data_IF_683154756955
#
_entry.id   IF_683154756955
#
_cell.length_a   1.000
_cell.length_b   1.000
_cell.length_c   1.000
_cell.angle_alpha   90.00
_cell.angle_beta   90.00
_cell.angle_gamma   90.00
#
_symmetry.space_group_name_H-M   'P 1'
#
loop_
_entity.id
_entity.type
_entity.pdbx_description
1 polymer ?
#
# COMPACT_ATOMS: atom_id res chain seq x y z
N UNK A 1 19.82 15.89 28.52
CA UNK A 1 20.29 16.23 27.12
C UNK A 1 19.17 16.09 25.86
N UNK A 2 18.63 17.34 25.89
CA UNK A 2 17.04 17.44 25.76
C UNK A 2 17.18 17.35 23.85
N UNK A 3 16.91 16.07 23.28
CA UNK A 3 16.95 16.51 21.56
C UNK A 3 15.12 17.49 21.13
N UNK A 4 16.35 18.43 20.61
CA UNK A 4 15.15 19.62 20.14
C UNK A 4 14.88 18.46 18.61
N UNK A 5 13.76 18.64 18.15
CA UNK A 5 12.89 18.26 16.99
C UNK A 5 13.05 19.55 16.29
N UNK A 6 13.52 19.43 15.13
CA UNK A 6 13.01 20.32 14.11
C UNK A 6 11.95 20.80 13.25
N UNK A 7 10.89 21.71 13.02
CA UNK A 7 9.69 21.76 12.94
C UNK A 7 9.39 22.40 11.21
N UNK A 8 10.64 21.97 10.41
CA UNK A 8 10.14 22.42 9.10
C UNK A 8 9.87 20.93 8.11
N UNK A 9 8.37 20.61 8.85
CA UNK A 9 7.65 19.75 8.01
C UNK A 9 5.93 20.37 7.17
N UNK A 10 5.64 20.53 5.69
CA UNK A 10 4.85 21.28 5.90
C UNK A 10 3.13 21.30 6.70
N UNK A 11 3.11 21.70 6.99
CA UNK A 11 1.54 21.42 7.93
C UNK A 11 0.38 21.32 6.86
N UNK A 12 -0.27 20.15 7.06
CA UNK A 12 -1.26 20.35 6.02
C UNK A 12 -1.83 18.77 5.73
N UNK A 13 -1.10 17.35 5.67
CA UNK A 13 -1.21 16.42 5.54
C UNK A 13 -1.06 15.03 6.74
N UNK A 14 -1.29 15.51 8.28
CA UNK A 14 -1.10 14.87 9.05
C UNK A 14 -2.33 15.30 10.49
N UNK A 15 -2.85 16.51 10.19
CA UNK A 15 -3.33 17.16 11.28
C UNK A 15 -4.39 16.11 12.18
N UNK A 16 -5.09 15.07 11.19
CA UNK A 16 -6.21 14.28 11.63
C UNK A 16 -5.08 12.78 12.59
N UNK A 17 -4.05 12.63 12.22
CA UNK A 17 -3.73 11.52 12.95
C UNK A 17 -2.86 12.20 14.31
N UNK A 18 -2.51 13.42 14.53
CA UNK A 18 -2.30 13.85 15.84
C UNK A 18 -2.81 13.68 16.85
N UNK A 19 -4.25 14.18 16.00
CA UNK A 19 -5.44 14.10 16.96
C UNK A 19 -5.78 12.69 18.16
N UNK A 20 -6.04 12.07 17.22
CA UNK A 20 -5.72 10.51 17.50
C UNK A 20 -5.06 9.80 18.49
N UNK A 21 -3.76 10.52 18.50
CA UNK A 21 -2.81 9.98 19.29
C UNK A 21 -2.89 10.72 20.43
N UNK A 22 -2.79 12.07 20.41
CA UNK A 22 -3.63 12.97 21.70
C UNK A 22 -4.56 12.35 22.70
N UNK A 23 -5.79 12.25 22.10
CA UNK A 23 -6.83 11.75 22.80
C UNK A 23 -6.77 10.48 23.38
N UNK A 24 -5.92 9.64 23.11
CA UNK A 24 -5.60 8.09 23.61
C UNK A 24 -4.86 8.51 24.95
N UNK A 25 -3.80 9.27 25.69
CA UNK A 25 -3.49 10.03 26.53
C UNK A 25 -4.52 9.74 27.89
N UNK A 26 -5.91 10.42 27.52
CA UNK A 26 -6.76 11.40 28.70
C UNK A 26 -7.66 10.18 28.81
N UNK A 27 -8.24 8.82 28.13
CA UNK A 27 -9.39 8.42 28.20
C UNK A 27 -8.81 6.75 28.31
N UNK A 28 -8.79 5.73 29.23
CA UNK A 28 -8.15 4.80 28.85
C UNK A 28 -9.35 3.63 28.76
N UNK A 29 -10.09 3.99 28.46
CA UNK A 29 -11.68 3.18 28.82
C UNK A 29 -12.43 2.90 27.42
N UNK A 30 -12.66 2.39 26.75
CA UNK A 30 -13.75 1.35 25.72
C UNK A 30 -13.36 2.16 24.30
N UNK A 31 -12.18 2.30 23.81
CA UNK A 31 -12.10 1.94 22.67
C UNK A 31 -11.85 0.46 22.01
N UNK A 32 -12.36 -0.10 21.02
CA UNK A 32 -12.07 -1.22 21.02
C UNK A 32 -10.93 -1.10 20.01
N UNK A 33 -9.46 -2.23 20.40
CA UNK A 33 -8.30 -2.13 19.49
C UNK A 33 -8.75 -2.18 18.13
N UNK A 34 -9.69 -2.70 17.60
CA UNK A 34 -9.87 -3.59 16.54
C UNK A 34 -10.38 -2.28 15.83
N UNK A 35 -10.83 -1.65 15.83
CA UNK A 35 -12.11 -0.68 15.66
C UNK A 35 -10.50 1.10 15.30
N UNK A 36 -9.74 0.72 16.04
CA UNK A 36 -8.82 2.10 16.21
C UNK A 36 -8.05 1.59 15.11
N UNK A 37 -7.41 0.12 14.54
CA UNK A 37 -6.63 -0.27 14.11
C UNK A 37 -7.33 -0.33 12.08
N UNK A 38 -9.02 -0.68 12.31
CA UNK A 38 -9.79 0.09 11.07
C UNK A 38 -9.65 0.90 10.45
N UNK A 39 -9.69 2.21 11.36
CA UNK A 39 -9.74 3.19 11.08
C UNK A 39 -8.16 3.96 10.81
N UNK A 40 -7.27 3.40 11.20
CA UNK A 40 -6.03 3.74 10.97
C UNK A 40 -5.50 3.22 9.20
N UNK A 41 -6.24 1.99 8.62
CA UNK A 41 -6.33 1.29 7.49
C UNK A 41 -6.60 2.37 6.52
N UNK A 42 -7.67 3.65 6.89
CA UNK A 42 -8.17 4.35 5.70
C UNK A 42 -7.43 5.37 5.37
N UNK A 43 -5.74 5.62 5.59
CA UNK A 43 -4.89 6.67 5.02
C UNK A 43 -4.87 5.76 3.06
N UNK A 44 -5.93 7.23 2.44
CA UNK A 44 -5.89 7.06 1.37
C UNK A 44 -5.79 5.75 0.51
N UNK A 45 -6.69 4.97 0.46
CA UNK A 45 -6.62 3.81 -0.35
C UNK A 45 -6.43 3.57 -1.33
N UNK A 46 -5.21 3.04 -1.84
CA UNK A 46 -5.64 2.34 -3.46
C UNK A 46 -6.75 1.19 -3.42
N UNK A 47 -6.73 1.66 -5.03
CA UNK A 47 -7.85 1.31 -5.38
C UNK A 47 -7.62 -0.61 -5.61
N UNK A 48 -8.31 -1.63 -4.74
CA UNK A 48 -7.95 -2.93 -5.05
C UNK A 48 -8.81 -3.36 -5.47
N UNK A 49 -9.94 -2.87 -5.39
CA UNK A 49 -11.07 -3.80 -6.43
C UNK A 49 -11.20 -4.54 -7.64
N UNK A 50 -10.67 -4.11 -8.17
CA UNK A 50 -10.21 -4.49 -9.47
C UNK A 50 -8.83 -5.36 -9.72
N UNK A 51 -8.33 -5.75 -9.16
CA UNK A 51 -7.21 -6.27 -8.74
C UNK A 51 -7.39 -7.96 -8.85
N UNK A 52 -6.93 -8.79 -9.19
CA UNK A 52 -7.10 -10.43 -9.71
C UNK A 52 -6.39 -10.94 -9.07
N UNK A 53 -4.82 -10.39 -9.46
CA UNK A 53 -3.64 -11.36 -8.78
C UNK A 53 -2.66 -10.09 -8.67
N UNK A 54 -1.52 -10.36 -7.02
CA UNK A 54 -0.40 -9.83 -7.28
C UNK A 54 0.65 -10.47 -6.69
N UNK A 55 1.68 -10.58 -7.57
CA UNK A 55 2.66 -10.71 -7.34
C UNK A 55 3.99 -10.00 -7.31
N UNK A 56 4.63 -10.50 -6.11
CA UNK A 56 5.77 -10.11 -5.74
C UNK A 56 6.99 -10.47 -5.65
N UNK A 57 8.22 -10.38 -6.23
CA UNK A 57 8.98 -10.62 -6.32
C UNK A 57 10.52 -10.19 -5.80
N UNK A 58 11.12 -10.59 -4.88
CA UNK A 58 12.31 -9.62 -4.24
C UNK A 58 13.14 -9.95 -3.26
N UNK A 59 14.08 -9.85 -3.29
CA UNK A 59 15.32 -9.56 -2.38
C UNK A 59 15.39 -8.76 -0.96
N UNK A 60 14.82 -8.94 -0.03
CA UNK A 60 14.69 -8.55 1.17
C UNK A 60 16.13 -7.52 1.95
N UNK A 61 17.37 -8.26 1.39
CA UNK A 61 18.47 -7.35 1.37
C UNK A 61 18.87 -6.26 0.24
N UNK A 62 18.21 -6.39 -0.86
CA UNK A 62 18.19 -5.69 -1.88
C UNK A 62 18.06 -3.94 -1.25
N UNK A 63 18.41 -2.61 -1.41
CA UNK A 63 17.76 -1.51 -1.21
C UNK A 63 16.36 -1.13 -2.46
N UNK A 64 16.51 -2.17 -3.33
CA UNK A 64 15.23 -2.14 -4.48
C UNK A 64 14.18 -2.97 -4.21
N UNK A 65 14.16 -3.65 -3.34
CA UNK A 65 13.04 -4.00 -2.66
C UNK A 65 11.84 -3.51 -2.25
N UNK A 66 12.57 -2.11 -1.47
CA UNK A 66 11.66 -1.63 -0.92
C UNK A 66 9.89 -0.77 -1.26
N UNK A 67 10.29 -0.79 -2.87
CA UNK A 67 8.87 -0.65 -3.33
C UNK A 67 7.94 -1.81 -3.71
N UNK A 68 8.59 -2.92 -3.75
CA UNK A 68 7.59 -4.05 -3.88
C UNK A 68 7.13 -3.88 -2.20
N UNK A 69 8.25 -4.38 -1.23
CA UNK A 69 7.24 -4.52 0.07
C UNK A 69 6.56 -3.32 0.54
N UNK A 70 6.73 -2.28 -0.03
CA UNK A 70 5.52 -1.10 0.69
C UNK A 70 4.28 -0.81 0.05
N UNK A 71 4.09 -1.84 -1.24
CA UNK A 71 2.92 -1.87 -1.79
C UNK A 71 2.28 -3.04 -1.37
N UNK A 72 3.09 -4.29 -1.02
CA UNK A 72 2.45 -5.48 -0.09
C UNK A 72 1.69 -5.12 1.10
N UNK A 73 2.06 -3.66 1.52
CA UNK A 73 1.61 -3.44 2.89
C UNK A 73 0.51 -2.43 3.08
N UNK A 74 0.05 -1.69 1.58
CA UNK A 74 -0.89 -1.00 1.41
C UNK A 74 -2.05 -1.59 0.26
N UNK A 75 -2.17 -3.29 0.58
CA UNK A 75 -3.00 -3.52 0.23
C UNK A 75 -3.85 -4.09 1.52
N UNK A 76 -5.63 -3.94 1.17
CA UNK A 76 -6.03 -4.18 2.90
C UNK A 76 -5.84 -5.78 3.15
N UNK A 77 -6.32 -5.83 4.37
CA UNK A 77 -6.23 -6.92 5.38
C UNK A 77 -7.48 -7.93 4.30
N UNK A 78 -8.29 -7.51 3.64
CA UNK A 78 -9.17 -8.43 3.25
C UNK A 78 -9.04 -8.75 1.90
N UNK A 79 -8.39 -8.50 1.44
CA UNK A 79 -7.48 -8.49 0.47
C UNK A 79 -7.94 -10.11 -0.84
N UNK A 80 -7.26 -10.56 0.46
CA UNK A 80 -7.07 -12.17 -0.28
C UNK A 80 -8.62 -13.02 0.30
N UNK A 81 -9.77 -12.17 1.10
CA UNK A 81 -11.09 -13.22 1.56
C UNK A 81 -11.73 -12.84 -0.08
N UNK A 82 -11.45 -10.94 -0.23
CA UNK A 82 -12.24 -10.63 -1.55
C UNK A 82 -12.10 -11.31 -2.98
N UNK A 83 -11.38 -12.33 -2.84
CA UNK A 83 -10.79 -12.66 -4.11
C UNK A 83 -9.55 -12.53 -4.66
N UNK A 84 -8.65 -11.68 -4.60
CA UNK A 84 -7.38 -11.62 -5.00
C UNK A 84 -6.14 -12.33 -4.59
N UNK A 85 -5.81 -13.12 -5.53
CA UNK A 85 -5.10 -13.98 -5.08
C UNK A 85 -3.04 -13.39 -4.61
N UNK A 86 -2.68 -13.51 -3.99
CA UNK A 86 -1.70 -12.58 -3.32
C UNK A 86 -0.29 -13.51 -3.13
N UNK A 87 0.73 -13.66 -3.68
CA UNK A 87 2.10 -14.44 -4.03
C UNK A 87 3.45 -13.19 -4.06
N UNK A 88 3.99 -14.08 -3.03
CA UNK A 88 5.46 -13.40 -2.92
C UNK A 88 6.09 -14.42 -2.59
N UNK A 89 7.47 -14.05 -3.89
CA UNK A 89 8.87 -15.14 -3.73
C UNK A 89 9.87 -14.34 -3.12
N UNK A 90 10.42 -14.64 -2.51
CA UNK A 90 11.96 -14.23 -2.00
C UNK A 90 13.15 -15.03 -2.37
N UNK A 91 14.21 -13.84 -2.79
CA UNK A 91 14.81 -14.31 -3.27
C UNK A 91 16.34 -14.46 -2.50
N UNK A 92 16.63 -15.52 -2.54
CA UNK A 92 18.00 -15.85 -1.85
C UNK A 92 19.23 -14.31 -2.07
N UNK A 93 19.90 -14.11 -0.91
CA UNK A 93 20.52 -13.22 -0.53
C UNK A 93 21.93 -12.36 -1.47
N UNK A 94 22.39 -14.09 -2.00
CA UNK A 94 23.02 -13.80 -3.44
C UNK A 94 22.81 -13.40 -4.67
N UNK A 95 21.37 -13.41 -4.70
CA UNK A 95 20.72 -13.39 -6.28
C UNK A 95 20.63 -11.97 -6.47
N UNK A 96 21.34 -11.40 -8.00
CA UNK A 96 21.00 -10.40 -8.52
C UNK A 96 19.91 -10.01 -9.52
N UNK A 97 18.82 -10.88 -8.77
CA UNK A 97 17.74 -10.68 -9.64
C UNK A 97 17.13 -9.46 -9.59
N UNK A 98 16.68 -8.73 -10.90
CA UNK A 98 16.10 -7.56 -10.19
C UNK A 98 14.70 -8.07 -9.23
N UNK A 99 14.33 -6.71 -8.85
CA UNK A 99 12.67 -6.83 -7.57
C UNK A 99 12.14 -6.26 -8.67
N UNK A 100 10.76 -7.42 -9.11
CA UNK A 100 9.74 -7.28 -9.86
C UNK A 100 8.26 -7.48 -8.70
N UNK A 101 7.37 -6.48 -9.39
CA UNK A 101 5.87 -6.31 -8.98
C UNK A 101 5.46 -6.81 -10.04
N UNK A 102 4.02 -7.89 -10.23
CA UNK A 102 2.74 -8.11 -11.22
C UNK A 102 2.03 -7.86 -10.84
N UNK A 103 0.38 -6.96 -11.15
CA UNK A 103 -0.70 -6.69 -10.67
C UNK A 103 -1.39 -6.48 -11.86
N UNK A 104 -1.91 -8.12 -11.69
CA UNK A 104 -3.31 -8.20 -12.47
C UNK A 104 -4.62 -7.76 -12.42
N UNK A 105 -5.26 -7.32 -13.36
CA UNK A 105 -6.82 -6.62 -13.30
C UNK A 105 -8.18 -8.02 -13.99
N UNK A 106 -9.16 -7.14 -13.59
CA UNK A 106 -10.32 -7.83 -14.11
C UNK A 106 -10.33 -7.80 -15.31
N UNK A 107 -10.10 -6.92 -16.32
CA UNK A 107 -10.47 -6.87 -17.20
C UNK A 107 -9.18 -7.64 -18.28
N UNK A 108 -7.87 -8.42 -17.75
CA UNK A 108 -7.45 -9.30 -18.15
C UNK A 108 -5.69 -8.25 -18.41
N UNK A 109 -5.67 -6.93 -18.15
CA UNK A 109 -4.46 -6.00 -18.23
C UNK A 109 -3.42 -6.83 -16.85
N UNK A 110 -2.23 -7.10 -17.34
CA UNK A 110 -1.11 -7.33 -16.98
C UNK A 110 -0.06 -6.00 -16.66
N UNK A 111 -0.03 -5.44 -15.18
CA UNK A 111 0.77 -4.54 -15.89
C UNK A 111 2.15 -4.66 -14.48
N UNK A 112 3.04 -4.65 -15.39
CA UNK A 112 4.81 -5.35 -14.34
C UNK A 112 5.28 -4.26 -14.48
N UNK A 113 6.24 -4.19 -13.34
CA UNK A 113 7.18 -3.11 -12.70
C UNK A 113 8.23 -3.73 -12.06
N UNK A 114 9.44 -2.85 -12.34
CA UNK A 114 10.73 -3.06 -12.15
C UNK A 114 10.66 -2.38 -10.75
N UNK A 115 10.92 -2.84 -9.46
CA UNK A 115 11.06 -1.83 -8.55
C UNK A 115 12.07 -0.83 -8.48
N UNK A 116 13.53 -1.94 -9.28
CA UNK A 116 15.38 -0.80 -9.24
C UNK A 116 14.65 0.85 -10.06
N UNK A 117 13.53 0.71 -10.64
CA UNK A 117 13.21 1.71 -11.30
C UNK A 117 11.75 2.75 -10.94
N UNK A 118 11.25 2.21 -10.66
CA UNK A 118 9.46 2.81 -9.96
C UNK A 118 9.77 2.74 -8.54
N UNK A 119 9.74 4.07 -8.46
CA UNK A 119 9.17 4.22 -6.65
C UNK A 119 7.72 3.83 -6.09
N UNK A 120 7.52 3.42 -4.75
CA UNK A 120 6.25 2.87 -4.42
C UNK A 120 4.89 4.17 -4.56
N UNK A 121 5.10 5.79 -5.23
CA UNK A 121 4.47 6.30 -5.62
C UNK A 121 3.42 6.42 -6.65
N UNK A 122 4.97 6.50 -7.86
CA UNK A 122 4.77 5.73 -9.35
C UNK A 122 4.36 4.32 -9.39
N UNK A 123 4.25 3.92 -8.43
CA UNK A 123 3.55 2.08 -8.37
C UNK A 123 1.81 2.32 -7.95
N UNK A 124 1.55 2.87 -6.87
CA UNK A 124 0.69 3.25 -6.69
C UNK A 124 -0.33 4.00 -7.44
N UNK A 125 0.07 5.11 -8.29
CA UNK A 125 -0.62 5.98 -9.07
C UNK A 125 -0.76 5.86 -10.24
N UNK A 126 0.55 4.34 -11.04
CA UNK A 126 -0.12 3.58 -12.50
C UNK A 126 -1.11 2.69 -11.69
N UNK A 127 -1.10 1.95 -10.90
CA UNK A 127 -2.36 1.13 -10.66
C UNK A 127 -3.53 1.56 -10.09
N UNK A 128 -3.75 2.90 -9.76
CA UNK A 128 -5.40 3.55 -9.54
C UNK A 128 -4.99 4.21 -10.68
N UNK A 129 -4.46 4.48 -11.33
CA UNK A 129 -5.12 5.47 -12.93
C UNK A 129 -5.90 4.01 -13.34
N UNK A 130 -5.41 2.87 -13.54
CA UNK A 130 -5.94 2.25 -14.26
C UNK A 130 -7.39 1.63 -13.65
N UNK A 131 -7.15 1.59 -12.48
CA UNK A 131 -8.06 1.35 -11.33
C UNK A 131 -9.51 2.31 -11.64
N UNK A 132 -9.23 3.64 -11.60
CA UNK A 132 -10.48 4.34 -12.01
C UNK A 132 -10.48 4.45 -13.43
N UNK A 133 -10.06 3.76 -14.40
CA UNK A 133 -10.52 3.69 -15.57
C UNK A 133 -11.67 2.80 -15.71
N UNK A 134 -11.32 1.24 -14.65
CA UNK A 134 -12.14 0.46 -15.04
C UNK A 134 -13.70 0.74 -13.91
N UNK A 135 -13.51 1.54 -13.17
CA UNK A 135 -14.17 2.38 -12.52
C UNK A 135 -15.69 2.82 -13.42
N UNK A 136 -15.01 3.92 -13.97
CA UNK A 136 -15.52 4.43 -14.78
C UNK A 136 -16.19 3.43 -16.12
N UNK A 137 -15.77 2.76 -16.46
CA UNK A 137 -16.27 2.03 -17.52
C UNK A 137 -17.39 1.03 -17.07
N UNK A 138 -17.05 0.74 -15.87
CA UNK A 138 -18.22 -0.08 -14.89
C UNK A 138 -19.57 0.67 -14.69
N UNK A 139 -19.07 1.98 -14.21
CA UNK A 139 -20.39 3.21 -13.83
C UNK A 139 -21.23 3.16 -15.62
N UNK A 140 -20.19 3.07 -16.68
CA UNK A 140 -21.14 3.60 -18.01
C UNK A 140 -21.96 2.69 -18.23
N UNK A 141 -21.62 1.09 -18.07
CA UNK A 141 -22.18 -0.02 -17.97
C UNK A 141 -23.57 -0.70 -17.26
N UNK A 142 -23.36 -0.08 -16.15
CA UNK A 142 -24.52 -0.39 -14.89
C UNK A 142 -26.11 0.46 -15.45
#
# INVERSE_FOLDING_TARGET
MTLRWSNDAPLGQYAHTEACINDHIRHPHSVDFAELLAHCASAAEMITKFMTEVSAKFNPFSTCAKPARLFLTLLPPNARANGTTITSAILPRNSQEPSSLRVKFKDGKELNFDCQKVNIKGLVEEVDRHSRQLQKAADLTD
#
